data_IF_092835010882
#
_entry.id   IF_092835010882
#
_cell.length_a   1.000
_cell.length_b   1.000
_cell.length_c   1.000
_cell.angle_alpha   90.00
_cell.angle_beta   90.00
_cell.angle_gamma   90.00
#
_symmetry.space_group_name_H-M   'P 1'
#
loop_
_entity.id
_entity.type
_entity.pdbx_description
1 polymer ?
#
# COMPACT_ATOMS: atom_id res chain seq x y z
N UNK A 1 -13.63 -19.87 12.22
CA UNK A 1 -12.57 -18.52 12.48
C UNK A 1 -12.02 -18.07 11.17
N UNK A 2 -12.33 -16.99 10.53
CA UNK A 2 -11.73 -16.43 9.34
C UNK A 2 -10.68 -15.54 9.44
N UNK A 3 -9.25 -16.13 9.28
CA UNK A 3 -8.32 -15.09 9.29
C UNK A 3 -8.38 -13.91 8.64
N UNK A 4 -7.63 -12.86 9.06
CA UNK A 4 -7.57 -11.54 8.05
C UNK A 4 -6.43 -11.70 6.78
N UNK A 5 -5.52 -13.08 6.87
CA UNK A 5 -4.75 -13.56 5.76
C UNK A 5 -5.63 -13.99 4.71
N UNK A 6 -6.59 -14.41 4.86
CA UNK A 6 -7.77 -15.67 4.09
C UNK A 6 -8.77 -14.39 3.04
N UNK A 7 -8.75 -13.11 3.38
CA UNK A 7 -9.04 -11.91 2.85
C UNK A 7 -8.51 -11.97 1.48
N UNK A 8 -9.25 -11.58 0.22
CA UNK A 8 -8.65 -10.95 -1.02
C UNK A 8 -7.44 -10.53 -0.98
N UNK A 9 -6.25 -10.13 -1.56
CA UNK A 9 -5.22 -9.22 -1.64
C UNK A 9 -5.57 -7.89 -2.15
N UNK A 10 -6.36 -7.53 -2.76
CA UNK A 10 -7.17 -6.14 -3.17
C UNK A 10 -7.61 -5.27 -1.48
N UNK A 11 -8.73 -6.28 -0.45
CA UNK A 11 -8.79 -5.70 0.56
C UNK A 11 -7.49 -5.50 1.34
N UNK A 12 -6.83 -6.68 1.20
CA UNK A 12 -5.75 -6.22 2.22
C UNK A 12 -4.87 -4.95 1.99
N UNK A 13 -5.14 -4.59 0.91
CA UNK A 13 -3.93 -3.51 0.38
C UNK A 13 -4.82 -2.21 0.08
N UNK A 14 -6.11 -2.28 0.34
CA UNK A 14 -6.96 -1.34 1.16
C UNK A 14 -7.35 -1.18 2.51
N UNK A 15 -6.84 -1.73 2.88
CA UNK A 15 -6.46 -1.58 4.53
C UNK A 15 -5.50 -1.03 4.99
N UNK A 16 -4.26 -1.65 4.36
CA UNK A 16 -3.19 -1.21 3.99
C UNK A 16 -2.91 0.43 3.69
N UNK A 17 -3.22 0.96 2.77
CA UNK A 17 -3.53 2.49 2.51
C UNK A 17 -3.34 4.05 4.11
N UNK A 18 -4.86 2.65 4.59
CA UNK A 18 -4.97 3.63 5.70
C UNK A 18 -3.88 3.71 7.09
N UNK A 19 -2.96 2.63 6.78
CA UNK A 19 -1.38 2.96 7.91
C UNK A 19 -0.73 3.33 7.68
N UNK A 20 0.25 4.23 8.50
CA UNK A 20 0.83 5.02 8.54
C UNK A 20 2.16 4.64 8.01
N UNK A 21 2.72 5.37 7.02
CA UNK A 21 3.57 4.55 5.97
C UNK A 21 5.22 4.13 6.59
N UNK A 22 5.30 4.36 8.03
CA UNK A 22 6.64 3.97 8.74
C UNK A 22 6.32 2.90 9.70
N UNK A 23 4.59 2.71 10.09
CA UNK A 23 4.45 1.60 10.67
C UNK A 23 4.20 0.25 9.59
N UNK A 24 4.06 0.64 8.40
CA UNK A 24 3.62 -0.50 7.19
C UNK A 24 5.25 -0.76 7.29
N UNK A 25 6.52 -0.27 6.85
CA UNK A 25 7.22 -0.78 7.06
C UNK A 25 8.52 -1.80 7.99
N UNK A 26 8.33 -0.83 8.95
CA UNK A 26 8.55 -1.33 10.58
C UNK A 26 7.66 -2.41 11.54
N UNK A 27 6.45 -2.56 10.70
CA UNK A 27 5.78 -3.43 11.66
C UNK A 27 5.24 -4.51 10.99
N UNK A 28 4.47 -3.80 10.09
CA UNK A 28 3.41 -4.53 9.22
C UNK A 28 4.04 -5.26 8.22
N UNK A 29 5.11 -5.29 7.43
CA UNK A 29 6.08 -6.16 6.80
C UNK A 29 6.93 -7.56 7.90
N UNK A 30 6.59 -7.36 8.98
CA UNK A 30 7.56 -8.06 9.95
C UNK A 30 6.61 -9.24 10.35
N UNK A 31 4.72 -8.92 9.77
CA UNK A 31 3.89 -10.09 10.31
C UNK A 31 3.63 -11.02 9.95
N UNK A 32 4.12 -10.77 8.43
CA UNK A 32 4.10 -12.60 7.89
C UNK A 32 4.36 -12.55 6.08
N UNK A 33 4.73 -13.38 5.30
CA UNK A 33 5.15 -13.09 4.23
C UNK A 33 4.35 -12.41 3.17
N UNK A 34 3.24 -13.33 3.29
CA UNK A 34 1.74 -12.36 2.41
C UNK A 34 1.51 -10.81 2.64
N UNK A 35 2.07 -10.14 3.55
CA UNK A 35 1.80 -8.91 3.78
C UNK A 35 3.32 -8.27 3.78
N UNK A 36 4.38 -8.94 3.74
CA UNK A 36 5.17 -8.06 2.75
C UNK A 36 5.47 -8.27 1.57
N UNK A 37 4.90 -9.19 0.90
CA UNK A 37 4.37 -9.24 -0.73
C UNK A 37 3.76 -7.94 -1.06
N UNK A 38 2.68 -7.94 -0.03
CA UNK A 38 1.92 -6.94 -0.64
C UNK A 38 2.14 -5.17 -0.31
N UNK A 39 2.73 -5.27 0.91
CA UNK A 39 3.57 -3.84 1.13
C UNK A 39 4.65 -3.30 0.46
N UNK A 40 5.13 -4.39 -0.45
CA UNK A 40 6.32 -3.89 -1.33
C UNK A 40 5.75 -4.08 -2.54
N UNK A 41 4.83 -4.03 -3.23
CA UNK A 41 4.15 -3.98 -4.46
C UNK A 41 3.87 -2.23 -4.44
N UNK A 42 4.47 -2.00 -5.99
CA UNK A 42 4.40 -0.29 -6.10
C UNK A 42 3.26 0.51 -5.84
N UNK A 43 1.79 -0.88 -6.17
CA UNK A 43 0.16 -0.55 -6.78
C UNK A 43 0.16 0.00 -5.29
N UNK A 44 0.68 -0.69 -3.87
CA UNK A 44 0.44 0.06 -2.56
C UNK A 44 0.42 1.09 -2.63
N UNK A 45 2.01 1.73 -2.89
CA UNK A 45 2.91 3.30 -2.61
C UNK A 45 2.21 4.28 -3.62
N UNK A 46 1.56 3.90 -4.79
CA UNK A 46 0.81 4.73 -5.47
C UNK A 46 -0.25 5.49 -5.02
N UNK A 47 -1.06 4.25 -5.11
CA UNK A 47 -2.69 4.20 -3.97
C UNK A 47 -2.63 5.51 -2.64
N UNK A 48 -1.84 4.96 -1.61
CA UNK A 48 -1.14 5.85 -0.62
C UNK A 48 -0.98 7.36 -1.05
N UNK A 49 0.25 7.69 -1.68
CA UNK A 49 0.84 8.34 -2.07
C UNK A 49 -0.48 9.17 -3.02
N UNK A 50 -1.36 8.93 -3.76
CA UNK A 50 -2.70 9.68 -4.24
C UNK A 50 -3.33 10.20 -3.07
N UNK A 51 -4.23 8.94 -2.02
CA UNK A 51 -4.56 8.95 -0.75
C UNK A 51 -4.60 10.40 -0.25
N UNK A 52 -2.75 10.27 0.26
CA UNK A 52 -2.74 11.48 0.98
C UNK A 52 -1.97 12.83 0.28
N UNK A 53 -2.54 12.92 -1.07
CA UNK A 53 -2.35 14.24 -1.51
C UNK A 53 -0.81 14.59 -2.08
N UNK A 54 0.16 13.48 -1.89
CA UNK A 54 1.60 13.57 -2.32
C UNK A 54 1.40 13.89 -4.40
N UNK A 55 0.60 13.15 -4.98
CA UNK A 55 0.63 13.39 -6.04
C UNK A 55 -0.23 14.52 -6.43
N UNK A 56 0.17 16.02 -6.69
CA UNK A 56 0.14 17.12 -8.01
C UNK A 56 -0.35 16.78 -9.00
N UNK A 57 -0.96 17.14 -9.90
CA UNK A 57 -1.48 16.81 -11.24
C UNK A 57 -0.30 17.14 -12.39
N UNK A 58 1.07 17.34 -11.79
CA UNK A 58 1.95 18.23 -12.62
C UNK A 58 3.11 17.40 -13.17
N UNK A 59 3.11 16.14 -13.13
CA UNK A 59 4.51 15.48 -13.48
C UNK A 59 3.49 14.36 -14.42
N UNK A 60 2.84 14.33 -15.36
CA UNK A 60 2.48 13.66 -16.43
C UNK A 60 2.63 14.30 -17.22
N UNK A 61 3.25 15.08 -17.46
CA UNK A 61 3.03 15.58 -19.02
C UNK A 61 4.39 15.17 -20.06
N UNK A 62 4.14 14.40 -20.43
CA UNK A 62 5.12 14.02 -21.76
C UNK A 62 5.93 15.51 -22.22
N UNK A 63 7.46 15.24 -21.89
CA UNK A 63 8.14 16.20 -22.42
C UNK A 63 8.12 16.35 -23.90
N UNK A 64 7.78 17.49 -24.61
CA UNK A 64 7.45 17.31 -25.95
C UNK A 64 8.91 16.83 -26.97
#
# INVERSE_FOLDING_TARGET
MVHINELPENILLELFIHIPAPQLLRNCRLVCRLWRDLIDVVSLWKRKSLREGFFTKDRCEPVE
#
